data_IF_927736858969
#
_entry.id   IF_927736858969
#
_cell.length_a   1.000
_cell.length_b   1.000
_cell.length_c   1.000
_cell.angle_alpha   90.00
_cell.angle_beta   90.00
_cell.angle_gamma   90.00
#
_symmetry.space_group_name_H-M   'P 1'
#
loop_
_entity.id
_entity.type
_entity.pdbx_description
1 polymer ?
#
# COMPACT_ATOMS: atom_id res chain seq x y z
N UNK A 1 -7.48 8.31 0.15
CA UNK A 1 -6.57 9.63 0.04
C UNK A 1 -4.85 9.36 -0.17
N UNK A 2 -4.67 8.86 1.39
CA UNK A 2 -3.34 9.00 1.89
C UNK A 2 -2.45 7.74 1.44
N UNK A 3 -3.33 6.39 1.15
CA UNK A 3 -3.19 5.27 1.15
C UNK A 3 -1.90 4.78 0.32
N UNK A 4 -1.96 5.64 -1.28
CA UNK A 4 -0.67 5.20 -2.03
C UNK A 4 0.75 5.98 -1.37
N UNK A 5 0.36 6.88 -0.83
CA UNK A 5 1.50 7.84 -0.11
C UNK A 5 2.33 6.69 0.98
N UNK A 6 1.30 6.47 1.76
CA UNK A 6 2.02 5.71 3.08
C UNK A 6 2.28 4.40 2.78
N UNK A 7 1.83 3.78 1.62
CA UNK A 7 2.35 2.21 1.52
C UNK A 7 3.11 2.09 1.78
N UNK A 8 4.75 2.29 1.92
CA UNK A 8 5.80 2.22 1.93
C UNK A 8 6.29 1.68 3.27
N UNK A 9 5.26 2.40 4.63
CA UNK A 9 4.92 2.23 6.27
C UNK A 9 4.38 0.50 5.86
N UNK A 10 3.60 -0.03 4.94
CA UNK A 10 3.06 -0.86 5.38
C UNK A 10 3.29 -2.33 3.89
N UNK A 11 3.90 -2.14 2.68
CA UNK A 11 4.43 -3.03 2.16
C UNK A 11 5.98 -2.58 2.08
N UNK A 12 7.04 -3.01 3.18
CA UNK A 12 8.34 -2.44 3.38
C UNK A 12 9.37 -3.20 2.83
N UNK A 13 9.42 -4.47 1.52
CA UNK A 13 9.57 -5.00 1.35
C UNK A 13 9.97 -4.73 0.06
N UNK A 14 10.99 -5.45 -0.50
CA UNK A 14 10.42 -5.62 -2.31
C UNK A 14 9.71 -6.69 -2.62
N UNK A 15 9.51 -7.69 -1.79
CA UNK A 15 8.91 -8.42 -1.75
C UNK A 15 6.92 -8.59 -1.30
N UNK A 16 6.91 -7.53 -1.25
CA UNK A 16 5.64 -7.05 -0.49
C UNK A 16 4.78 -6.60 -2.03
N UNK A 17 5.79 -6.04 -3.14
CA UNK A 17 5.22 -5.86 -4.24
C UNK A 17 4.40 -6.94 -5.45
N UNK A 18 5.31 -8.40 -4.67
CA UNK A 18 5.35 -9.38 -5.41
C UNK A 18 3.84 -10.52 -5.34
N UNK A 19 3.12 -9.72 -3.90
CA UNK A 19 1.79 -9.92 -3.53
C UNK A 19 1.00 -9.00 -4.10
N UNK A 20 0.82 -7.43 -4.73
CA UNK A 20 0.40 -6.51 -5.03
C UNK A 20 0.24 -7.01 -6.59
N UNK A 21 -0.37 -8.23 -7.04
CA UNK A 21 -0.57 -7.93 -8.59
C UNK A 21 -1.93 -8.57 -8.58
N UNK A 22 -2.90 -8.01 -9.76
CA UNK A 22 -4.13 -8.66 -9.98
C UNK A 22 -4.43 -10.07 -9.62
N UNK A 23 -5.45 -10.33 -9.22
CA UNK A 23 -5.49 -12.45 -9.25
C UNK A 23 -5.51 -12.81 -8.19
N UNK A 24 -4.68 -12.06 -7.22
CA UNK A 24 -4.81 -13.00 -6.14
C UNK A 24 -4.59 -12.50 -4.92
N UNK A 25 -6.08 -12.11 -4.66
CA UNK A 25 -6.89 -11.07 -3.73
C UNK A 25 -6.46 -10.28 -2.68
N UNK A 26 -5.05 -9.81 -3.50
CA UNK A 26 -4.29 -8.24 -3.06
C UNK A 26 -5.38 -7.46 -3.79
N UNK A 27 -5.58 -6.23 -3.16
CA UNK A 27 -5.57 -4.91 -3.53
C UNK A 27 -4.55 -4.33 -4.29
N UNK A 28 -4.64 -3.67 -5.39
CA UNK A 28 -3.77 -3.18 -6.57
C UNK A 28 -4.63 -1.44 -6.14
N UNK A 29 -5.08 -1.27 -5.79
CA UNK A 29 -5.54 0.44 -5.58
C UNK A 29 -6.57 0.88 -4.11
N UNK A 30 -6.17 1.65 -3.61
CA UNK A 30 -6.96 2.89 -2.59
C UNK A 30 -8.48 2.77 -2.87
N UNK A 31 -9.09 1.54 -2.54
CA UNK A 31 -10.52 1.41 -2.80
C UNK A 31 -10.89 0.94 -1.54
N UNK A 32 -12.29 1.20 -1.34
CA UNK A 32 -13.23 1.08 -0.37
C UNK A 32 -14.29 0.16 -0.51
N UNK A 33 -14.82 -0.93 0.07
CA UNK A 33 -16.22 -1.36 -0.26
C UNK A 33 -16.89 -1.81 1.00
N UNK A 34 -18.24 -2.60 1.00
CA UNK A 34 -18.74 -3.11 2.21
C UNK A 34 -18.82 -4.55 2.04
N UNK A 35 -18.25 -5.44 2.85
CA UNK A 35 -17.77 -7.05 2.59
C UNK A 35 -17.42 -7.08 1.52
N UNK A 36 -16.84 -5.96 0.76
CA UNK A 36 -15.82 -6.64 -0.76
C UNK A 36 -14.22 -6.90 -0.13
N UNK A 37 -14.11 -7.91 -0.89
CA UNK A 37 -13.00 -8.59 -0.14
C UNK A 37 -11.82 -8.07 -1.54
N UNK A 38 -12.18 -7.80 -2.52
CA UNK A 38 -11.15 -7.11 -3.73
C UNK A 38 -10.67 -5.72 -3.73
N UNK A 39 -11.37 -4.85 -2.53
CA UNK A 39 -11.12 -3.75 -2.27
C UNK A 39 -10.06 -3.61 -0.71
N UNK A 40 -8.71 -2.59 -0.67
CA UNK A 40 -7.83 -2.18 0.10
C UNK A 40 -8.51 -2.19 2.04
N UNK A 41 -9.82 -1.50 1.32
CA UNK A 41 -10.39 -1.33 2.66
C UNK A 41 -11.57 -1.77 2.66
N UNK A 42 -11.58 -3.03 3.68
CA UNK A 42 -13.60 -3.97 3.66
C UNK A 42 -13.71 -2.99 4.79
N UNK A 43 -15.01 -2.61 4.47
CA UNK A 43 -16.31 -2.47 5.75
C UNK A 43 -16.75 -4.15 6.13
N UNK A 44 -16.56 -4.11 7.53
CA UNK A 44 -17.38 -5.18 7.64
C UNK A 44 -18.55 -4.49 8.95
N UNK A 45 -19.61 -4.98 8.29
CA UNK A 45 -20.79 -4.87 9.21
C UNK A 45 -21.17 -5.33 10.13
N UNK A 46 -21.99 -4.63 11.47
CA UNK A 46 -22.14 -5.79 12.82
C UNK A 46 -22.80 -5.11 13.68
N UNK A 47 -23.21 -4.89 14.54
CA UNK A 47 -23.71 -4.25 15.70
C UNK A 47 -22.42 -2.91 15.98
N UNK A 48 -22.97 -2.19 16.81
CA UNK A 48 -22.40 -1.02 17.55
C UNK A 48 -20.15 -1.50 18.02
N UNK A 49 -20.06 -2.55 18.93
CA UNK A 49 -19.34 -3.07 19.21
C UNK A 49 -18.53 -4.04 18.02
N UNK A 50 -19.11 -4.37 16.89
CA UNK A 50 -18.36 -5.02 16.15
C UNK A 50 -18.23 -4.60 14.48
N UNK A 51 -18.94 -3.89 14.05
CA UNK A 51 -18.90 -3.01 12.83
C UNK A 51 -17.02 -1.92 13.18
N UNK A 52 -16.04 -2.53 11.42
CA UNK A 52 -14.85 -1.99 11.89
C UNK A 52 -14.63 -2.01 10.22
N UNK A 53 -13.50 -1.68 10.17
CA UNK A 53 -12.48 -1.20 9.16
C UNK A 53 -11.23 -2.43 8.60
N UNK A 54 -11.72 -3.83 8.24
CA UNK A 54 -10.32 -4.03 7.99
C UNK A 54 -9.13 -3.69 6.78
N UNK A 55 -8.01 -3.55 7.13
CA UNK A 55 -6.81 -3.13 6.24
C UNK A 55 -6.20 -3.90 5.46
N UNK A 56 -6.55 -4.18 4.01
CA UNK A 56 -6.32 -5.67 3.80
C UNK A 56 -4.89 -5.60 2.69
N UNK A 57 -4.16 -4.79 2.75
CA UNK A 57 -2.92 -4.39 2.21
C UNK A 57 -1.69 -4.95 2.74
N UNK A 58 -2.13 -5.10 4.57
CA UNK A 58 -0.69 -5.38 5.93
C UNK A 58 -0.49 -6.70 5.09
N UNK A 59 0.91 -7.31 5.49
CA UNK A 59 1.25 -8.59 4.52
C UNK A 59 1.92 -8.77 6.37
N UNK A 60 2.32 -10.37 6.26
CA UNK A 60 2.96 -11.11 7.65
C UNK A 60 4.31 -10.49 8.28
N UNK A 61 5.25 -9.63 6.67
CA UNK A 61 6.19 -9.64 7.17
C UNK A 61 6.39 -8.02 7.49
N UNK A 62 5.37 -7.74 7.82
CA UNK A 62 5.26 -5.85 8.36
C UNK A 62 5.57 -5.90 9.73
N UNK A 63 5.71 -4.40 9.57
CA UNK A 63 6.83 -3.82 11.04
C UNK A 63 4.94 -3.49 11.78
N UNK A 64 4.34 -4.26 12.88
CA UNK A 64 2.78 -3.98 13.24
C UNK A 64 2.61 -2.49 13.74
N UNK A 65 3.86 -2.29 14.31
CA UNK A 65 3.72 -0.69 14.81
C UNK A 65 3.56 0.47 13.98
N UNK A 66 4.50 0.30 12.62
CA UNK A 66 4.55 1.38 11.82
C UNK A 66 2.73 1.39 10.58
N UNK A 67 2.51 -0.41 11.01
CA UNK A 67 1.25 -0.63 10.51
C UNK A 67 -0.03 0.01 10.87
N UNK A 68 0.15 -0.20 12.19
CA UNK A 68 -1.40 0.60 13.17
C UNK A 68 -1.07 1.92 13.14
N UNK A 69 -0.06 2.60 12.86
CA UNK A 69 0.35 4.12 13.19
C UNK A 69 0.12 4.64 11.84
N UNK A 70 0.38 4.06 10.30
CA UNK A 70 0.08 4.39 9.46
C UNK A 70 -1.95 4.23 8.85
N UNK A 71 -2.27 3.18 9.21
CA UNK A 71 -3.85 2.79 9.55
C UNK A 71 -4.83 4.02 10.16
N UNK A 72 -4.20 4.41 11.76
CA UNK A 72 -4.90 5.07 12.58
C UNK A 72 -4.56 6.64 11.79
N UNK A 73 -2.96 6.78 11.89
CA UNK A 73 -3.12 8.30 11.48
C UNK A 73 -3.77 8.90 10.25
N UNK A 74 -3.44 8.24 9.27
CA UNK A 74 -4.51 8.23 7.68
C UNK A 74 -6.04 8.22 8.29
N UNK A 75 -6.29 7.41 9.52
CA UNK A 75 -7.72 7.63 9.28
C UNK A 75 -7.77 9.17 9.78
N UNK A 76 -7.24 9.58 11.12
CA UNK A 76 -7.27 10.63 11.88
C UNK A 76 -7.30 11.68 11.18
N UNK A 77 -6.44 11.70 10.20
CA UNK A 77 -6.13 13.37 9.12
C UNK A 77 -7.61 13.34 8.14
N UNK A 78 -7.39 12.28 8.06
CA UNK A 78 -8.86 11.91 7.22
C UNK A 78 -10.10 12.97 7.62
N UNK A 79 -10.56 12.24 9.09
CA UNK A 79 -11.38 13.05 9.70
C UNK A 79 -11.53 14.81 9.85
N UNK A 80 -10.10 15.26 10.64
CA UNK A 80 -9.52 16.32 10.51
C UNK A 80 -9.67 17.27 9.36
N UNK A 81 -9.25 16.75 8.14
CA UNK A 81 -9.39 17.30 6.84
C UNK A 81 -10.94 17.14 6.31
N UNK A 82 -11.65 16.67 7.00
CA UNK A 82 -13.35 16.35 6.64
C UNK A 82 -13.18 15.60 5.05
N UNK A 83 -12.02 14.40 4.94
CA UNK A 83 -11.88 14.36 3.47
C UNK A 83 -12.64 12.87 2.93
N UNK A 84 -13.87 13.49 2.66
CA UNK A 84 -15.19 12.28 2.58
C UNK A 84 -14.32 11.11 1.27
N UNK A 85 -14.70 9.73 1.66
CA UNK A 85 -14.05 8.70 0.40
C UNK A 85 -15.10 8.88 -0.61
N UNK A 86 -14.54 8.26 -1.72
CA UNK A 86 -15.34 7.98 -3.07
C UNK A 86 -16.08 7.08 -2.76
N UNK A 87 -17.14 6.83 -3.63
CA UNK A 87 -17.93 5.87 -3.93
C UNK A 87 -18.01 4.82 -3.45
N UNK A 88 -18.30 3.62 -2.77
CA UNK A 88 -17.54 2.33 -2.59
C UNK A 88 -17.88 1.88 -3.92
N UNK A 89 -16.78 0.90 -3.87
CA UNK A 89 -16.91 -0.03 -5.05
C UNK A 89 -18.20 -1.35 -4.82
N UNK A 90 -18.97 -1.42 -5.55
CA UNK A 90 -19.74 -2.75 -6.03
C UNK A 90 -19.23 -3.73 -7.03
N UNK A 91 -18.88 -4.90 -6.50
CA UNK A 91 -18.42 -5.66 -7.74
C UNK A 91 -17.04 -6.08 -7.17
N UNK A 92 -16.32 -6.29 -8.20
CA UNK A 92 -15.07 -6.58 -8.37
C UNK A 92 -14.00 -5.15 -8.43
N UNK A 93 -13.17 -5.02 -7.65
CA UNK A 93 -12.05 -3.72 -7.63
C UNK A 93 -11.29 -3.74 -9.07
N UNK A 94 -10.95 -5.06 -9.75
CA UNK A 94 -10.11 -5.00 -10.24
C UNK A 94 -10.73 -4.73 -11.76
N UNK A 95 -11.69 -4.57 -11.77
CA UNK A 95 -12.68 -4.24 -12.67
C UNK A 95 -12.91 -3.17 -12.93
N UNK A 96 -12.62 -1.93 -12.37
CA UNK A 96 -12.81 -0.74 -11.97
C UNK A 96 -11.49 -0.41 -12.51
N UNK A 97 -11.58 0.77 -13.66
CA UNK A 97 -10.55 1.76 -13.94
C UNK A 97 -10.77 3.32 -13.02
N UNK A 98 -9.64 3.14 -12.10
CA UNK A 98 -9.57 4.03 -11.01
C UNK A 98 -8.37 5.10 -11.25
N UNK A 99 -8.69 6.45 -10.87
CA UNK A 99 -7.84 7.24 -11.45
C UNK A 99 -5.94 7.50 -10.91
N UNK A 100 -5.44 7.82 -11.37
CA UNK A 100 -3.96 7.38 -11.43
C UNK A 100 -3.18 7.63 -9.76
N UNK A 101 -3.82 8.62 -9.10
CA UNK A 101 -3.74 8.95 -7.91
C UNK A 101 -4.61 7.97 -6.79
N UNK A 102 -5.66 7.24 -6.86
CA UNK A 102 -5.94 5.99 -6.50
C UNK A 102 -4.95 4.94 -7.03
N UNK A 103 -4.65 4.35 -7.69
CA UNK A 103 -3.08 3.24 -7.62
C UNK A 103 -2.21 3.35 -6.85
N UNK A 104 -2.07 2.12 -6.53
CA UNK A 104 -0.97 1.48 -5.62
C UNK A 104 0.46 1.36 -6.31
N UNK A 105 1.29 2.18 -5.51
CA UNK A 105 2.72 1.72 -6.72
C UNK A 105 3.01 0.26 -6.53
N UNK A 106 3.51 -0.15 -7.48
CA UNK A 106 3.81 -1.34 -7.98
C UNK A 106 5.08 -1.76 -7.78
N UNK A 107 6.01 -0.94 -7.33
CA UNK A 107 7.65 -1.46 -6.79
C UNK A 107 7.63 -0.31 -5.53
N UNK A 108 9.05 -1.03 -4.44
CA UNK A 108 9.07 -0.35 -3.09
C UNK A 108 10.07 1.04 -3.87
N UNK A 109 10.33 1.04 -5.09
CA UNK A 109 11.07 2.48 -5.20
C UNK A 109 9.56 3.48 -5.82
N UNK A 110 8.76 3.02 -6.24
CA UNK A 110 7.75 4.16 -6.60
C UNK A 110 6.94 4.05 -5.04
N UNK A 111 6.87 3.15 -3.99
CA UNK A 111 6.15 3.86 -2.56
C UNK A 111 7.23 4.45 -1.96
N UNK A 112 8.61 4.61 -2.27
CA UNK A 112 9.70 4.86 -1.38
C UNK A 112 9.27 6.14 -1.58
N UNK A 113 9.42 6.49 -2.76
CA UNK A 113 9.29 8.08 -3.74
C UNK A 113 7.68 8.96 -3.41
N UNK A 114 6.67 8.28 -3.36
CA UNK A 114 5.62 8.49 -2.91
C UNK A 114 5.22 9.06 -1.40
N UNK A 115 6.07 8.19 -0.59
CA UNK A 115 6.48 8.59 0.32
C UNK A 115 6.76 9.41 1.14
N UNK A 116 8.47 9.88 0.08
CA UNK A 116 9.31 10.99 0.26
C UNK A 116 8.65 12.49 0.14
N UNK A 117 7.37 12.77 -1.01
CA UNK A 117 7.29 13.78 -1.37
C UNK A 117 5.97 13.61 -0.82
N UNK A 118 5.26 13.24 0.48
CA UNK A 118 3.57 13.24 1.25
C UNK A 118 3.95 14.21 2.35
N UNK A 119 3.45 15.15 1.94
CA UNK A 119 3.35 16.33 2.81
C UNK A 119 2.54 15.48 4.56
N UNK A 120 1.67 14.99 4.26
CA UNK A 120 1.07 14.12 5.17
C UNK A 120 1.53 13.29 5.94
N UNK A 121 2.48 12.93 5.36
CA UNK A 121 3.38 11.47 6.06
C UNK A 121 4.36 12.50 7.13
N UNK A 122 4.64 13.51 6.66
CA UNK A 122 5.59 14.63 7.47
C UNK A 122 5.12 14.86 8.07
N UNK A 123 3.99 15.77 8.38
CA UNK A 123 3.14 15.58 9.15
C UNK A 123 2.51 14.53 10.27
N UNK A 124 2.62 13.29 10.00
CA UNK A 124 2.00 12.48 10.88
C UNK A 124 3.64 11.64 11.11
N UNK A 125 4.24 11.87 10.96
CA UNK A 125 5.49 10.79 11.50
C UNK A 125 6.74 11.49 11.61
N UNK A 126 6.89 12.93 10.99
CA UNK A 126 7.70 13.61 11.21
C UNK A 126 8.79 13.70 9.90
N UNK A 127 9.21 15.05 9.47
CA UNK A 127 10.00 14.59 8.39
C UNK A 127 11.44 14.52 8.27
N UNK A 128 12.65 14.06 9.88
CA UNK A 128 13.42 13.25 9.62
C UNK A 128 13.26 11.67 9.37
N UNK A 129 11.92 11.25 9.83
CA UNK A 129 11.81 9.55 9.54
C UNK A 129 11.59 9.94 8.72
N UNK A 130 10.17 10.02 7.88
CA UNK A 130 9.65 10.11 6.41
C UNK A 130 11.06 10.33 5.55
N UNK A 131 12.15 10.85 5.81
CA UNK A 131 12.95 11.26 5.06
C UNK A 131 14.26 9.97 4.84
N UNK A 132 14.42 9.17 6.37
CA UNK A 132 15.58 8.32 6.29
C UNK A 132 14.48 7.09 5.63
N UNK A 133 12.99 6.92 6.16
CA UNK A 133 12.51 5.36 5.92
C UNK A 133 12.13 5.55 4.80
N UNK A 134 12.24 6.31 3.86
CA UNK A 134 12.26 6.48 2.76
C UNK A 134 13.62 6.28 1.64
N UNK A 135 14.30 6.89 1.62
CA UNK A 135 16.25 6.74 1.63
C UNK A 135 16.12 5.05 1.79
N UNK A 136 16.04 4.57 3.65
CA UNK A 136 16.29 3.31 3.52
C UNK A 136 15.34 2.21 2.27
N UNK A 137 14.36 2.50 1.69
CA UNK A 137 13.48 1.60 0.72
C UNK A 137 14.19 1.61 -0.08
N UNK A 138 14.44 2.83 -0.92
CA UNK A 138 15.08 3.31 -1.92
C UNK A 138 16.48 2.46 -2.24
N UNK A 139 17.32 2.57 -0.97
CA UNK A 139 18.79 1.49 -0.96
C UNK A 139 18.15 0.06 -0.97
N UNK A 140 17.59 -0.31 -0.25
CA UNK A 140 16.94 -1.95 -0.33
C UNK A 140 16.37 -2.11 -2.40
N UNK A 141 15.41 -1.70 -2.96
CA UNK A 141 15.43 -1.33 -4.10
C UNK A 141 17.10 -1.88 -4.88
N UNK A 142 17.85 -0.72 -5.00
CA UNK A 142 18.78 -0.56 -5.54
C UNK A 142 19.71 -2.00 -4.92
N UNK A 143 19.92 -2.42 -3.71
CA UNK A 143 20.70 -3.95 -3.81
C UNK A 143 19.95 -4.46 -4.42
N UNK A 144 18.67 -4.45 -4.35
CA UNK A 144 17.78 -5.51 -5.12
C UNK A 144 17.79 -6.01 -6.62
N UNK A 145 18.26 -4.30 -7.23
CA UNK A 145 18.47 -5.02 -8.55
C UNK A 145 19.65 -5.05 -9.11
N UNK A 146 20.57 -5.48 -8.02
CA UNK A 146 21.93 -5.80 -8.60
C UNK A 146 21.95 -7.37 -8.35
N UNK A 147 20.94 -7.88 -7.65
CA UNK A 147 20.76 -10.10 -7.78
C UNK A 147 20.44 -10.42 -8.91
N UNK A 148 20.56 -11.32 -9.26
CA UNK A 148 20.46 -12.31 -11.00
C UNK A 148 19.72 -13.68 -10.13
N UNK A 149 18.65 -13.10 -10.30
CA UNK A 149 17.64 -14.10 -10.00
C UNK A 149 17.81 -15.86 -10.48
N UNK A 150 17.14 -16.73 -10.12
CA UNK A 150 16.85 -18.46 -10.90
C UNK A 150 15.99 -17.75 -11.90
N UNK A 151 14.67 -17.29 -11.94
CA UNK A 151 13.91 -16.49 -12.87
C UNK A 151 14.40 -16.74 -14.02
N UNK A 152 15.40 -15.06 -13.61
CA UNK A 152 16.16 -14.36 -15.08
C UNK A 152 17.23 -15.52 -15.58
N UNK A 153 18.12 -16.47 -15.14
CA UNK A 153 18.35 -17.46 -15.44
C UNK A 153 18.00 -18.66 -16.43
N UNK A 154 16.81 -18.69 -15.67
CA UNK A 154 15.65 -20.19 -16.49
C UNK A 154 14.99 -19.72 -18.12
N UNK A 155 14.69 -18.18 -17.48
CA UNK A 155 14.18 -17.69 -18.90
C UNK A 155 14.95 -17.26 -19.65
N UNK A 156 16.79 -16.59 -19.47
CA UNK A 156 17.38 -15.91 -20.67
C UNK A 156 18.48 -16.88 -21.35
N UNK A 157 18.53 -17.79 -19.90
CA UNK A 157 20.19 -18.40 -20.16
C UNK A 157 19.98 -19.48 -21.09
N UNK A 158 19.05 -20.21 -21.88
CA UNK A 158 18.58 -21.31 -22.82
C UNK A 158 18.65 -20.33 -24.15
N UNK A 159 18.56 -18.99 -24.47
CA UNK A 159 17.95 -17.99 -25.61
C UNK A 159 18.90 -17.73 -26.48
N UNK A 160 20.32 -18.27 -25.96
CA UNK A 160 21.69 -18.03 -26.91
C UNK A 160 21.88 -18.93 -27.19
#
# INVERSE_FOLDING_TARGET
ALMPELLALVAATVNSYTRLVPGFWAPTAATWGVENRTCALRVIQGGASSQRVEYRIAAADINPYLALAAAIGSGLWGIEHRIEPDEPISGNAYDRKLPAERQLPRTLSEAAERLAHSAAAQELFGTPFVEHFAASRQWEEREFRRAVTDWELARYFEII
#
